data_IF_114973983676
#
_entry.id   IF_114973983676
#
_cell.length_a   1.000
_cell.length_b   1.000
_cell.length_c   1.000
_cell.angle_alpha   90.00
_cell.angle_beta   90.00
_cell.angle_gamma   90.00
#
_symmetry.space_group_name_H-M   'P 1'
#
loop_
_entity.id
_entity.type
_entity.pdbx_description
1 polymer ?
#
# COMPACT_ATOMS: atom_id res chain seq x y z
N UNK A 1 37.10 6.44 -48.01
CA UNK A 1 37.16 5.97 -46.38
C UNK A 1 35.76 5.78 -45.88
N UNK A 2 34.68 5.80 -46.16
CA UNK A 2 33.42 5.67 -45.46
C UNK A 2 32.99 5.31 -44.23
N UNK A 3 32.60 5.71 -43.26
CA UNK A 3 32.91 5.59 -42.23
C UNK A 3 31.03 4.88 -41.67
N UNK A 4 31.37 3.60 -41.88
CA UNK A 4 29.76 2.91 -41.92
C UNK A 4 29.65 2.66 -39.90
N UNK A 5 29.46 3.31 -39.53
CA UNK A 5 29.57 3.56 -37.82
C UNK A 5 28.24 4.43 -37.22
N UNK A 6 27.78 4.92 -38.54
CA UNK A 6 26.87 6.13 -37.87
C UNK A 6 25.16 5.06 -38.50
N UNK A 7 25.29 4.11 -39.04
CA UNK A 7 23.84 3.92 -39.56
C UNK A 7 23.37 2.54 -38.77
N UNK A 8 22.32 2.48 -38.15
CA UNK A 8 21.77 1.10 -37.88
C UNK A 8 21.59 0.96 -36.51
N UNK A 9 21.37 1.72 -35.57
CA UNK A 9 21.61 1.29 -34.22
C UNK A 9 19.78 1.33 -33.58
N UNK A 10 19.21 1.71 -34.11
CA UNK A 10 17.90 2.28 -34.07
C UNK A 10 16.85 0.84 -34.73
N UNK A 11 17.54 -0.04 -36.55
CA UNK A 11 16.17 -0.76 -37.23
C UNK A 11 16.05 -2.32 -36.29
N UNK A 12 16.32 -2.04 -35.01
CA UNK A 12 15.74 -3.65 -34.40
C UNK A 12 14.74 -3.49 -33.22
N UNK A 13 14.34 -2.33 -33.05
CA UNK A 13 13.07 -1.91 -32.52
C UNK A 13 11.75 -1.81 -33.19
N UNK A 14 11.25 -3.11 -32.81
CA UNK A 14 10.03 -3.63 -33.01
C UNK A 14 9.18 -2.33 -32.48
N UNK A 15 7.50 -2.29 -33.26
CA UNK A 15 7.15 -1.39 -32.99
C UNK A 15 6.36 -1.28 -31.07
N UNK A 16 6.77 -0.51 -30.59
CA UNK A 16 6.78 -0.35 -28.61
C UNK A 16 5.04 -0.48 -28.90
N UNK A 17 5.15 -1.13 -27.26
CA UNK A 17 3.72 -1.66 -26.94
C UNK A 17 2.51 0.03 -27.35
N UNK A 18 1.27 -0.42 -27.60
CA UNK A 18 0.43 0.09 -28.12
C UNK A 18 -0.08 0.68 -26.97
N UNK A 19 -0.63 2.19 -27.47
CA UNK A 19 -1.36 2.96 -26.09
C UNK A 19 -2.25 2.39 -25.05
N UNK A 20 -3.19 1.35 -25.50
CA UNK A 20 -3.94 0.73 -24.51
C UNK A 20 -3.46 -0.36 -24.00
N UNK A 21 -1.93 -0.87 -24.55
CA UNK A 21 -1.04 -1.80 -23.18
C UNK A 21 -0.27 -1.03 -22.19
N UNK A 22 -0.13 0.42 -22.73
CA UNK A 22 0.75 0.99 -21.62
C UNK A 22 -0.24 2.03 -20.66
N UNK A 23 -1.55 1.75 -21.30
CA UNK A 23 -2.64 2.73 -20.14
C UNK A 23 -2.93 0.97 -19.32
N UNK A 24 -3.18 0.04 -19.76
CA UNK A 24 -3.33 -0.91 -19.24
C UNK A 24 -2.78 -1.00 -17.87
N UNK A 25 -1.59 -1.46 -18.21
CA UNK A 25 -0.28 -1.17 -17.12
C UNK A 25 -0.47 -0.49 -16.22
N UNK A 26 -0.81 0.58 -16.38
CA UNK A 26 -0.88 2.01 -15.41
C UNK A 26 -1.97 1.53 -14.66
N UNK A 27 -2.94 1.11 -15.12
CA UNK A 27 -3.94 1.40 -14.62
C UNK A 27 -3.47 -0.41 -13.29
N UNK A 28 -3.45 -1.16 -13.43
CA UNK A 28 -2.96 -2.17 -13.16
C UNK A 28 -1.82 -2.12 -11.72
N UNK A 29 -0.81 -1.00 -12.22
CA UNK A 29 0.35 -0.74 -11.13
C UNK A 29 -0.41 -0.08 -10.29
N UNK A 30 -1.63 1.24 -10.56
CA UNK A 30 -2.48 1.95 -9.43
C UNK A 30 -2.83 1.11 -8.79
N UNK A 31 -3.79 0.26 -9.67
CA UNK A 31 -4.41 -0.35 -8.85
C UNK A 31 -3.77 -1.44 -7.24
N UNK A 32 -2.48 -1.72 -7.89
CA UNK A 32 -1.63 -2.67 -6.86
C UNK A 32 -0.81 -2.17 -5.62
N UNK A 33 -0.84 -0.67 -6.35
CA UNK A 33 -0.22 0.34 -5.33
C UNK A 33 -1.30 0.83 -3.98
N UNK A 34 -2.62 1.11 -4.49
CA UNK A 34 -3.49 1.67 -3.48
C UNK A 34 -4.22 0.29 -3.11
N UNK A 35 -4.08 -1.05 -3.69
CA UNK A 35 -4.35 -2.18 -2.61
C UNK A 35 -3.16 -2.40 -1.46
N UNK A 36 -1.97 -2.28 -2.45
CA UNK A 36 -0.55 -2.52 -1.21
C UNK A 36 -0.92 -1.49 0.15
N UNK A 37 -1.21 -0.31 -0.42
CA UNK A 37 -1.35 0.99 0.56
C UNK A 37 -2.58 0.32 1.71
N UNK A 38 -3.57 0.20 0.91
CA UNK A 38 -4.58 -0.29 1.98
C UNK A 38 -4.18 -1.18 2.79
N UNK A 39 -3.78 -2.19 2.69
CA UNK A 39 -3.36 -3.68 3.11
C UNK A 39 -2.25 -2.88 4.39
N UNK A 40 -1.44 -2.03 3.72
CA UNK A 40 -0.01 -1.82 5.08
C UNK A 40 -1.42 -0.57 6.35
N UNK A 41 -2.06 0.07 5.79
CA UNK A 41 -2.58 0.91 6.74
C UNK A 41 -3.25 -0.44 7.28
N UNK A 42 -4.38 -1.16 7.54
CA UNK A 42 -5.31 -2.19 8.05
C UNK A 42 -4.09 -2.61 9.26
N UNK A 43 -2.74 -2.85 8.76
CA UNK A 43 -1.81 -3.90 9.38
C UNK A 43 -1.82 -2.93 10.84
N UNK A 44 -1.16 -1.53 10.29
CA UNK A 44 -0.99 -0.50 11.29
C UNK A 44 -2.27 -0.58 12.18
N UNK A 45 -3.41 -0.40 11.65
CA UNK A 45 -4.25 0.14 12.57
C UNK A 45 -4.97 -1.43 13.68
N UNK A 46 -5.28 -2.64 12.95
CA UNK A 46 -5.07 -3.56 13.60
C UNK A 46 -3.97 -3.91 15.13
N UNK A 47 -2.40 -3.35 15.18
CA UNK A 47 -1.62 -3.16 16.09
C UNK A 47 -2.31 -2.08 16.76
N UNK A 48 -2.47 -1.12 16.68
CA UNK A 48 -2.89 0.06 17.39
C UNK A 48 -4.36 -0.43 18.44
N UNK A 49 -5.12 -1.57 17.53
CA UNK A 49 -5.90 -1.83 18.19
C UNK A 49 -6.09 -2.89 19.18
N UNK A 50 -4.88 -3.80 18.73
CA UNK A 50 -4.18 -4.66 19.43
C UNK A 50 -3.17 -4.02 20.76
N UNK A 51 -2.86 -2.89 20.38
CA UNK A 51 -2.03 -2.17 21.83
C UNK A 51 -2.73 -1.80 23.62
N UNK A 52 -4.59 -1.67 22.86
CA UNK A 52 -5.71 -1.80 23.74
C UNK A 52 -5.30 -2.56 24.78
N UNK A 53 -5.38 -4.00 24.54
CA UNK A 53 -5.52 -5.01 25.04
C UNK A 53 -4.40 -5.30 25.76
N UNK A 54 -2.99 -4.93 24.93
CA UNK A 54 -1.61 -5.44 25.93
C UNK A 54 -1.04 -4.38 26.92
N UNK A 55 -1.61 -3.03 26.64
CA UNK A 55 -0.86 -2.11 27.06
C UNK A 55 -2.04 -1.70 28.42
N UNK A 56 -3.25 -2.65 28.69
CA UNK A 56 -4.33 -2.62 29.63
C UNK A 56 -4.09 -3.04 31.12
N UNK A 57 -4.21 -1.70 32.04
CA UNK A 57 -4.17 -1.97 32.93
C UNK A 57 -4.06 -3.01 34.26
N UNK A 58 -3.87 -3.50 34.88
CA UNK A 58 -3.27 -4.94 35.67
C UNK A 58 -4.62 -4.91 36.15
N UNK A 59 -5.55 -6.38 36.07
CA UNK A 59 -6.62 -6.90 36.66
C UNK A 59 -7.93 -6.37 35.52
N UNK A 60 -7.72 -5.54 34.36
CA UNK A 60 -8.58 -5.88 33.12
C UNK A 60 -8.68 -7.09 32.80
N UNK A 61 -9.82 -7.08 32.19
CA UNK A 61 -10.27 -8.54 31.47
C UNK A 61 -10.50 -8.19 29.92
N UNK A 62 -10.46 -8.76 28.88
CA UNK A 62 -10.45 -8.52 27.55
C UNK A 62 -11.52 -7.61 27.32
N UNK A 63 -12.96 -8.24 28.83
CA UNK A 63 -14.01 -7.60 28.33
C UNK A 63 -14.60 -6.23 28.92
N UNK A 64 -13.61 -6.03 29.27
CA UNK A 64 -13.37 -4.71 30.23
C UNK A 64 -12.53 -3.24 29.01
N UNK A 65 -11.70 -4.01 28.28
CA UNK A 65 -11.20 -2.92 26.83
C UNK A 65 -12.10 -2.83 26.19
N UNK A 66 -12.33 -1.94 25.45
CA UNK A 66 -13.09 -1.11 24.68
C UNK A 66 -12.24 -0.34 23.67
N UNK A 67 -11.96 -0.60 22.34
CA UNK A 67 -11.66 -0.43 21.40
C UNK A 67 -12.29 0.62 20.37
N UNK A 68 -12.13 1.48 20.32
CA UNK A 68 -13.10 2.46 18.99
C UNK A 68 -12.09 2.85 18.41
N UNK A 69 -12.43 2.98 16.90
CA UNK A 69 -11.78 3.29 15.69
C UNK A 69 -12.18 4.87 15.73
N UNK A 70 -11.12 5.77 15.39
CA UNK A 70 -10.97 6.72 14.99
C UNK A 70 -10.74 7.20 14.27
N UNK A 71 -11.08 7.77 12.79
CA UNK A 71 -10.69 7.88 11.40
C UNK A 71 -9.73 9.34 11.54
N UNK A 72 -10.07 9.96 12.19
CA UNK A 72 -8.37 11.49 12.24
C UNK A 72 -8.19 11.89 13.81
N UNK A 73 -7.15 11.88 14.28
CA UNK A 73 -5.85 10.67 13.30
C UNK A 73 -6.22 9.71 13.30
N UNK A 74 -6.26 8.59 12.20
CA UNK A 74 -6.42 7.37 12.07
C UNK A 74 -5.88 6.50 13.34
N UNK A 75 -6.66 5.79 13.76
CA UNK A 75 -6.03 4.65 15.04
C UNK A 75 -7.22 4.50 15.98
N UNK A 76 -7.36 4.04 17.02
CA UNK A 76 -8.13 3.60 18.25
C UNK A 76 -7.51 3.99 19.50
N UNK A 77 -8.92 4.37 19.93
CA UNK A 77 -9.29 5.30 21.13
C UNK A 77 -9.49 3.97 21.80
N UNK A 78 -8.68 3.71 23.27
CA UNK A 78 -8.60 2.96 24.06
C UNK A 78 -9.73 2.75 25.34
N UNK A 79 -10.67 2.81 26.05
CA UNK A 79 -11.50 2.96 27.51
C UNK A 79 -11.57 1.26 28.01
N UNK A 80 -10.85 1.97 29.74
CA UNK A 80 -10.81 0.76 30.25
C UNK A 80 -12.04 1.06 31.65
N UNK A 81 -13.20 -0.07 31.61
CA UNK A 81 -14.13 -0.04 32.71
C UNK A 81 -13.89 -0.91 33.68
#
# INVERSE_FOLDING_TARGET
>A
MNHSWADGGYENQGPGPSRAARTAVTVLVVLATATAAAAYAKMGLDQMETRCYTEAPAGTTAADVTATFRWLPPGYDCSYS
#
